data_IF_283603110596
#
_entry.id   IF_283603110596
#
_cell.length_a   1.000
_cell.length_b   1.000
_cell.length_c   1.000
_cell.angle_alpha   90.00
_cell.angle_beta   90.00
_cell.angle_gamma   90.00
#
_symmetry.space_group_name_H-M   'P 1'
#
loop_
_entity.id
_entity.type
_entity.pdbx_description
1 polymer ?
#
# COMPACT_ATOMS: atom_id res chain seq x y z
N UNK A 1 -20.59 -11.30 -3.11
CA UNK A 1 -19.31 -10.77 -3.11
C UNK A 1 -17.79 -11.38 -2.36
N UNK A 2 -16.95 -11.60 -3.01
CA UNK A 2 -15.83 -12.13 -3.32
C UNK A 2 -14.72 -11.40 -2.53
N UNK A 3 -14.65 -10.11 -2.18
CA UNK A 3 -13.75 -9.22 -1.48
C UNK A 3 -12.80 -9.83 -0.39
N UNK A 4 -13.62 -10.10 0.88
CA UNK A 4 -13.16 -10.71 1.99
C UNK A 4 -11.89 -11.76 1.41
N UNK A 5 -12.33 -12.50 1.15
CA UNK A 5 -11.38 -13.48 0.39
C UNK A 5 -10.36 -13.14 -0.42
N UNK A 6 -10.44 -12.17 -1.86
CA UNK A 6 -9.14 -11.75 -1.84
C UNK A 6 -8.41 -11.08 -1.60
N UNK A 7 -9.13 -9.83 -0.16
CA UNK A 7 -8.67 -9.38 0.48
C UNK A 7 -7.48 -10.09 1.09
N UNK A 8 -8.41 -10.82 1.74
CA UNK A 8 -6.97 -11.94 2.92
C UNK A 8 -5.81 -12.93 1.73
N UNK A 9 -6.33 -13.08 0.96
CA UNK A 9 -5.60 -13.73 -0.24
C UNK A 9 -4.12 -12.81 -0.36
N UNK A 10 -4.44 -11.31 -0.75
CA UNK A 10 -3.74 -10.47 -0.98
C UNK A 10 -2.33 -9.92 0.44
N UNK A 11 -3.11 -9.92 1.15
CA UNK A 11 -2.53 -9.58 2.82
C UNK A 11 -1.49 -10.84 2.59
N UNK A 12 -1.73 -11.98 2.60
CA UNK A 12 -1.19 -13.08 2.81
C UNK A 12 -0.32 -12.83 1.90
N UNK A 13 -0.20 -12.86 1.03
CA UNK A 13 1.26 -12.42 -0.38
C UNK A 13 2.05 -11.50 -0.29
N UNK A 14 1.46 -10.55 0.52
CA UNK A 14 2.20 -9.21 0.73
C UNK A 14 2.54 -8.77 1.71
N UNK A 15 2.59 -9.33 2.89
CA UNK A 15 2.67 -9.27 4.42
C UNK A 15 2.71 -10.16 5.51
N UNK A 16 3.71 -10.55 5.58
CA UNK A 16 4.14 -11.50 7.02
C UNK A 16 3.18 -11.52 8.10
N UNK A 17 2.72 -10.49 8.29
CA UNK A 17 1.39 -10.49 9.54
C UNK A 17 0.24 -9.85 9.59
N UNK A 18 -1.16 -10.18 9.95
CA UNK A 18 -1.79 -9.35 9.83
C UNK A 18 -2.01 -7.37 10.67
N UNK A 19 -0.90 -7.26 11.64
CA UNK A 19 -0.61 -6.58 12.34
C UNK A 19 0.06 -5.62 11.86
N UNK A 20 1.03 -6.09 10.99
CA UNK A 20 1.69 -5.32 10.04
C UNK A 20 1.09 -4.69 9.12
N UNK A 21 0.16 -5.24 8.74
CA UNK A 21 -0.91 -4.91 7.09
C UNK A 21 -1.40 -3.57 8.05
N UNK A 22 -2.45 -4.00 9.53
CA UNK A 22 -3.10 -2.95 9.94
C UNK A 22 -2.79 -1.88 10.51
N UNK A 23 -1.06 -2.06 10.79
CA UNK A 23 -0.22 -0.57 10.80
C UNK A 23 -0.31 0.14 9.74
N UNK A 24 -0.04 -0.65 8.58
CA UNK A 24 0.28 0.20 7.00
C UNK A 24 -0.87 0.66 6.75
N UNK A 25 -2.26 0.11 6.95
CA UNK A 25 -3.56 0.59 6.24
C UNK A 25 -3.87 1.64 7.80
N UNK A 26 -3.26 2.04 8.88
CA UNK A 26 -3.68 3.16 10.00
C UNK A 26 -5.19 2.36 10.84
N UNK A 27 -5.30 1.11 10.49
CA UNK A 27 -6.55 0.57 11.10
C UNK A 27 -6.75 -0.12 12.38
N UNK A 28 -7.89 -0.38 13.07
CA UNK A 28 -7.26 -1.18 14.11
C UNK A 28 -7.77 -2.66 14.04
N UNK A 29 -7.29 -3.23 14.40
CA UNK A 29 -7.29 -5.07 14.04
C UNK A 29 -8.70 -4.96 14.77
N UNK A 30 -9.76 -4.84 14.86
CA UNK A 30 -11.28 -4.49 15.46
C UNK A 30 -11.83 -4.64 13.88
N UNK A 31 -10.98 -3.65 13.30
CA UNK A 31 -12.02 -3.00 12.24
C UNK A 31 -11.95 -4.23 11.55
N UNK A 32 -10.35 -4.07 11.08
CA UNK A 32 -9.81 -4.78 9.62
C UNK A 32 -10.65 -6.60 10.25
N UNK A 33 -10.37 -6.91 11.06
CA UNK A 33 -11.28 -8.35 11.68
C UNK A 33 -12.78 -7.91 11.07
N UNK A 34 -13.42 -6.95 11.01
CA UNK A 34 -14.91 -7.08 10.75
C UNK A 34 -14.73 -7.08 9.14
N UNK A 35 -13.85 -6.31 8.69
CA UNK A 35 -13.67 -6.20 6.97
C UNK A 35 -13.53 -7.67 6.18
N UNK A 36 -12.15 -8.72 7.12
CA UNK A 36 -11.76 -9.94 6.08
C UNK A 36 -13.10 -10.78 6.91
N UNK A 37 -13.99 -10.38 7.44
CA UNK A 37 -15.40 -11.00 7.75
C UNK A 37 -16.40 -11.13 7.41
N UNK A 38 -16.61 -9.95 6.02
CA UNK A 38 -17.42 -9.79 5.33
C UNK A 38 -18.31 -8.76 6.41
N UNK A 39 -17.87 -8.31 7.78
CA UNK A 39 -19.17 -7.89 8.52
C UNK A 39 -19.11 -6.49 7.99
N UNK A 40 -18.43 -5.88 7.53
CA UNK A 40 -18.48 -4.40 6.99
C UNK A 40 -17.91 -4.78 5.50
N UNK A 41 -18.70 -3.95 4.75
CA UNK A 41 -18.23 -2.99 3.70
C UNK A 41 -17.16 -2.21 3.58
N UNK A 42 -16.00 -1.71 2.61
CA UNK A 42 -14.95 -1.31 2.62
C UNK A 42 -15.85 0.34 2.26
N UNK A 43 -15.34 1.72 2.92
CA UNK A 43 -15.97 2.69 2.84
C UNK A 43 -14.67 2.96 1.51
N UNK A 44 -14.96 4.77 0.83
CA UNK A 44 -13.93 5.18 -0.04
C UNK A 44 -12.35 5.02 0.81
N UNK A 45 -12.43 5.29 2.14
CA UNK A 45 -11.30 5.88 2.86
C UNK A 45 -10.63 4.73 2.90
N UNK A 46 -11.12 3.45 3.41
CA UNK A 46 -10.34 2.12 3.16
C UNK A 46 -9.70 2.21 1.77
N UNK A 47 -10.81 1.94 0.78
CA UNK A 47 -10.32 1.65 -0.85
C UNK A 47 -9.18 2.66 -1.24
N UNK A 48 -8.81 3.42 -0.65
CA UNK A 48 -7.83 4.64 -1.39
C UNK A 48 -6.78 4.30 -0.23
N UNK A 49 -6.84 3.69 0.28
CA UNK A 49 -5.72 3.26 1.76
C UNK A 49 -5.16 2.22 0.76
N UNK A 50 -5.84 0.91 0.44
CA UNK A 50 -5.67 -0.42 -0.46
C UNK A 50 -4.62 0.05 -1.47
N UNK A 51 -5.48 1.25 -2.43
CA UNK A 51 -4.95 1.44 -3.51
C UNK A 51 -3.52 2.28 -3.30
N UNK A 52 -3.31 2.97 -2.84
CA UNK A 52 -1.81 3.34 -2.37
C UNK A 52 -1.14 1.95 -1.48
N UNK A 53 -1.67 1.40 -1.20
CA UNK A 53 -0.55 0.14 -0.64
C UNK A 53 -0.41 -0.79 -1.81
N UNK A 54 -0.81 -0.62 -3.22
CA UNK A 54 -0.70 -1.18 -4.02
C UNK A 54 -1.51 -2.13 -4.66
N UNK A 55 -2.77 -1.96 -3.83
CA UNK A 55 -3.74 -3.25 -4.10
C UNK A 55 -4.72 -2.65 -5.49
N UNK A 56 -4.88 -3.74 -6.22
CA UNK A 56 -5.79 -3.38 -7.53
C UNK A 56 -7.39 -3.37 -7.00
N UNK A 57 -8.13 -2.29 -7.03
CA UNK A 57 -8.76 -2.37 -6.82
C UNK A 57 -10.14 -2.82 -7.26
N UNK A 58 -9.74 -2.67 -8.68
CA UNK A 58 -10.83 -3.35 -9.45
C UNK A 58 -11.00 -4.81 -9.26
N UNK A 59 -9.90 -5.77 -9.18
CA UNK A 59 -9.69 -6.98 -8.99
C UNK A 59 -9.84 -7.21 -7.36
N UNK A 60 -10.37 -6.42 -6.37
CA UNK A 60 -11.14 -6.49 -5.62
C UNK A 60 -11.80 -6.28 -5.23
N UNK A 61 -12.99 -6.04 -6.26
CA UNK A 61 -14.04 -5.89 -6.14
C UNK A 61 -15.01 -6.14 -7.22
N UNK A 62 -14.24 -7.18 -7.97
CA UNK A 62 -14.68 -7.84 -9.30
C UNK A 62 -15.52 -8.78 -8.40
N UNK A 63 -16.34 -9.63 -8.74
CA UNK A 63 -17.39 -10.38 -8.21
C UNK A 63 -17.47 -11.60 -9.30
N UNK A 64 -16.71 -11.89 -10.51
CA UNK A 64 -16.71 -12.70 -10.77
C UNK A 64 -15.47 -13.72 -10.23
N UNK A 65 -16.31 -14.99 -11.04
CA UNK A 65 -15.56 -16.76 -10.44
C UNK A 65 -13.66 -16.57 -11.10
N UNK A 66 -14.03 -16.15 -12.09
CA UNK A 66 -12.73 -16.21 -13.12
C UNK A 66 -11.18 -15.12 -12.47
N UNK A 67 -11.85 -13.95 -12.12
CA UNK A 67 -11.12 -13.37 -10.82
C UNK A 67 -10.60 -13.62 -10.21
N UNK A 68 -11.20 -14.76 -9.19
CA UNK A 68 -10.33 -15.61 -8.02
C UNK A 68 -9.04 -15.46 -8.36
N UNK A 69 -8.61 -16.47 -8.94
CA UNK A 69 -7.60 -17.19 -9.14
C UNK A 69 -6.52 -16.32 -9.69
N UNK A 70 -6.89 -15.50 -10.13
CA UNK A 70 -5.97 -14.34 -11.08
C UNK A 70 -4.62 -13.74 -10.11
N UNK A 71 -3.93 -13.67 -9.52
CA UNK A 71 -3.27 -13.10 -8.36
C UNK A 71 -2.72 -11.46 -8.55
N UNK A 72 -3.93 -11.05 -9.24
CA UNK A 72 -3.13 -9.31 -10.11
C UNK A 72 -3.48 -8.65 -8.96
N UNK A 73 -3.74 -8.69 -8.15
CA UNK A 73 -3.91 -7.47 -6.63
C UNK A 73 -2.74 -7.30 -7.01
N UNK A 74 -1.19 -8.06 -6.22
CA UNK A 74 0.52 -7.44 -6.07
C UNK A 74 0.30 -6.22 -5.91
N UNK A 75 1.11 -6.08 -4.86
CA UNK A 75 2.07 -5.19 -4.41
C UNK A 75 2.69 -4.50 -5.46
N UNK A 76 2.04 -2.89 -6.81
CA UNK A 76 2.44 -2.45 -7.25
C UNK A 76 3.96 -1.95 -6.82
N UNK A 77 4.89 -2.45 -7.20
CA UNK A 77 6.54 -2.07 -6.64
C UNK A 77 6.78 -1.23 -7.75
N UNK A 78 6.29 -0.87 -8.88
CA UNK A 78 6.71 0.23 -9.32
C UNK A 78 6.57 1.75 -8.81
N UNK A 79 5.45 2.04 -8.17
CA UNK A 79 4.58 3.18 -7.50
C UNK A 79 5.59 2.96 -6.39
N UNK A 80 6.04 2.20 -5.55
CA UNK A 80 6.94 2.16 -4.57
C UNK A 80 8.25 2.51 -5.12
N UNK A 81 9.10 1.74 -6.07
CA UNK A 81 10.10 1.96 -7.05
C UNK A 81 10.52 3.67 -6.66
N UNK A 82 9.50 3.99 -7.79
CA UNK A 82 9.02 6.03 -8.38
C UNK A 82 9.48 6.09 -6.98
N UNK A 83 8.56 6.34 -5.95
CA UNK A 83 8.21 7.31 -4.94
C UNK A 83 9.41 7.25 -4.25
N UNK A 84 10.32 6.08 -3.86
CA UNK A 84 11.89 5.79 -2.89
C UNK A 84 12.35 6.47 -4.25
N UNK A 85 12.69 6.42 -5.51
CA UNK A 85 13.75 6.94 -6.32
C UNK A 85 13.38 8.89 -6.00
N UNK A 86 12.84 9.03 -6.12
CA UNK A 86 11.76 10.73 -6.26
C UNK A 86 12.72 11.08 -4.99
N UNK A 87 12.30 10.48 -3.66
CA UNK A 87 13.10 11.02 -2.54
C UNK A 87 14.40 10.79 -2.50
N UNK A 88 15.13 9.90 -3.18
CA UNK A 88 16.55 9.94 -3.10
C UNK A 88 16.82 10.84 -3.92
N UNK A 89 16.13 11.34 -5.18
CA UNK A 89 16.56 12.43 -6.45
C UNK A 89 16.05 13.77 -5.63
N UNK A 90 15.60 14.30 -4.34
CA UNK A 90 15.23 14.97 -4.32
C UNK A 90 16.42 15.41 -2.83
N UNK A 91 16.71 13.78 -1.83
CA UNK A 91 18.02 13.99 -1.26
C UNK A 91 19.24 14.79 -1.39
N UNK A 92 19.58 13.82 -2.70
CA UNK A 92 20.63 14.25 -3.47
C UNK A 92 21.02 16.24 -4.01
N UNK A 93 19.81 16.57 -4.20
CA UNK A 93 19.40 18.05 -4.79
C UNK A 93 19.52 18.97 -3.22
N UNK A 94 18.88 17.97 -2.35
CA UNK A 94 19.51 19.29 -0.92
C UNK A 94 21.00 19.01 -0.76
N UNK A 95 21.76 18.04 -0.71
CA UNK A 95 22.80 18.09 -0.70
C UNK A 95 23.96 18.64 -1.01
N UNK A 96 23.32 18.88 -2.34
CA UNK A 96 24.25 20.12 -2.86
C UNK A 96 24.30 21.20 -2.51
N UNK A 97 22.88 21.91 -2.56
CA UNK A 97 22.97 23.29 -1.46
C UNK A 97 23.98 23.29 -0.36
N UNK A 98 23.53 22.16 0.65
CA UNK A 98 23.96 22.13 1.96
C UNK A 98 25.86 22.25 2.37
N UNK A 99 26.22 21.82 0.77
CA UNK A 99 27.80 21.42 0.71
C UNK A 99 28.42 22.97 0.09
N UNK A 100 28.07 23.72 -0.24
CA UNK A 100 28.69 25.27 -0.77
C UNK A 100 29.35 25.43 0.56
N UNK A 101 31.19 25.13 0.70
CA UNK A 101 31.72 25.50 2.15
C UNK A 101 31.40 26.94 2.28
N UNK A 102 31.56 26.78 3.94
CA UNK A 102 31.69 28.09 4.51
C UNK A 102 32.55 29.23 3.75
N UNK A 103 32.39 30.17 3.29
CA UNK A 103 33.40 31.29 3.16
C UNK A 103 34.09 31.67 3.92
N UNK A 104 35.31 31.05 3.84
CA UNK A 104 36.15 31.50 4.92
C UNK A 104 36.80 33.08 4.84
N UNK A 105 36.64 33.88 5.81
CA UNK A 105 37.15 35.22 5.85
C UNK A 105 38.47 35.13 5.78
N UNK A 106 39.46 35.89 5.09
CA UNK A 106 40.25 36.17 4.89
C UNK A 106 40.20 37.93 6.07
#
# INVERSE_FOLDING_TARGET
>A
MFFSYKLRKWILSNYNSLNEFAKDLETSPQHLSRLLNGKRKPGYRILKKLYNLGCSIDWLLDDSIEGLDSNDGGRNNLKKVIKTLCILLFANELLSIITIPNFLPA
#
